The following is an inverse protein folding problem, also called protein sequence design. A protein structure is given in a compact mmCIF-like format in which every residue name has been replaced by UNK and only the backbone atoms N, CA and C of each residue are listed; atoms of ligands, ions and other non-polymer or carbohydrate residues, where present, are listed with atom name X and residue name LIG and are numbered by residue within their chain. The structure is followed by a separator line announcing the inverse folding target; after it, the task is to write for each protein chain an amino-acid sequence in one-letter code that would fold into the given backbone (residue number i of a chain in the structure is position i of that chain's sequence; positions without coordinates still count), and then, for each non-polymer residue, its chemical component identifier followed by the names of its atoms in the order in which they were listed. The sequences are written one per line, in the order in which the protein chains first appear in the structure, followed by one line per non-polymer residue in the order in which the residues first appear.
data_IF_983973906855
#
_entry.id   IF_983973906855
#
_cell.length_a   1.000
_cell.length_b   1.000
_cell.length_c   1.000
_cell.angle_alpha   90.00
_cell.angle_beta   90.00
_cell.angle_gamma   90.00
#
_symmetry.space_group_name_H-M   'P 1'
#
loop_
_entity.id
_entity.type
_entity.pdbx_description
1 polymer ?
#
# COMPACT_ATOMS: atom_id res chain seq x y z
N UNK A 1 11.34 11.07 20.10
CA UNK A 1 12.48 12.47 19.58
C UNK A 1 11.89 11.97 18.45
N UNK A 2 11.04 12.74 17.48
CA UNK A 2 10.99 12.86 15.98
C UNK A 2 12.56 12.96 15.41
N UNK A 3 12.44 11.85 14.21
CA UNK A 3 13.70 11.94 13.38
C UNK A 3 13.00 13.32 12.44
N UNK A 4 13.94 14.19 11.78
CA UNK A 4 13.82 15.01 10.69
C UNK A 4 14.03 14.31 9.05
N UNK A 5 12.94 13.23 8.57
CA UNK A 5 12.64 12.55 7.63
C UNK A 5 12.35 13.71 6.18
N UNK A 6 13.23 13.92 5.79
CA UNK A 6 13.25 14.48 4.54
C UNK A 6 11.93 13.84 3.70
N UNK A 7 10.30 14.79 3.41
CA UNK A 7 9.34 14.27 2.70
C UNK A 7 9.64 14.06 1.69
N UNK A 8 9.07 13.04 0.50
CA UNK A 8 9.06 13.05 -0.67
C UNK A 8 8.41 14.32 -1.37
N UNK A 9 9.36 14.85 -2.51
CA UNK A 9 7.98 15.64 -3.17
C UNK A 9 6.78 15.34 -3.29
N UNK A 10 5.86 16.25 -3.67
CA UNK A 10 4.58 16.11 -4.08
C UNK A 10 4.31 15.28 -5.20
N UNK A 11 4.90 15.51 -6.62
CA UNK A 11 5.05 15.67 -7.42
C UNK A 11 5.22 13.48 -8.11
N UNK A 12 6.38 13.33 -6.52
CA UNK A 12 6.98 12.16 -7.02
C UNK A 12 5.92 11.01 -6.62
N UNK A 13 5.50 11.88 -5.49
CA UNK A 13 4.44 10.47 -4.39
C UNK A 13 2.99 10.67 -5.24
N UNK A 14 2.61 11.69 -6.00
CA UNK A 14 1.47 11.34 -6.92
C UNK A 14 1.91 10.79 -7.91
N UNK A 15 2.54 10.80 -8.80
CA UNK A 15 2.91 9.96 -9.92
C UNK A 15 3.12 8.55 -9.57
N UNK A 16 3.96 8.04 -8.42
CA UNK A 16 3.66 6.75 -7.97
C UNK A 16 2.54 6.11 -7.18
N UNK A 17 1.86 7.03 -7.28
CA UNK A 17 0.33 6.69 -6.62
C UNK A 17 -0.65 6.42 -8.30
N UNK A 18 -0.10 7.33 -9.10
CA UNK A 18 -0.75 6.69 -10.46
C UNK A 18 -0.30 5.74 -11.00
N UNK A 19 0.91 5.96 -11.14
CA UNK A 19 1.05 4.52 -12.17
C UNK A 19 1.27 2.89 -11.04
N UNK A 20 0.67 3.02 -9.87
CA UNK A 20 0.21 2.22 -9.04
C UNK A 20 -1.11 1.53 -9.37
N UNK A 21 -2.63 2.47 -9.24
CA UNK A 21 -3.54 2.72 -9.64
C UNK A 21 -3.10 2.04 -11.31
N UNK A 22 -2.57 2.52 -12.57
CA UNK A 22 -2.47 1.77 -13.30
C UNK A 22 -2.36 0.11 -13.33
N UNK A 23 -1.34 -0.21 -12.66
CA UNK A 23 -0.85 -1.54 -12.36
C UNK A 23 -1.77 -2.38 -11.64
N UNK A 24 -3.16 -1.46 -10.76
CA UNK A 24 -3.96 -2.54 -10.75
C UNK A 24 -3.28 -3.28 -9.55
N UNK A 25 -2.54 -2.02 -8.57
CA UNK A 25 -1.88 -2.03 -7.41
C UNK A 25 -2.90 -2.35 -6.06
N UNK A 26 -3.19 -3.21 -5.21
CA UNK A 26 -3.94 -3.39 -4.48
C UNK A 26 -3.04 -2.07 -3.04
N UNK A 27 -2.43 -2.39 -2.71
CA UNK A 27 -1.41 -1.31 -2.23
C UNK A 27 -0.48 -0.51 -2.29
N UNK A 28 -0.80 0.74 -2.38
CA UNK A 28 0.37 1.42 -3.30
C UNK A 28 1.44 2.27 -1.99
N UNK A 29 2.59 2.43 -2.83
CA UNK A 29 3.80 2.37 -1.97
C UNK A 29 4.05 3.65 -2.66
N UNK A 30 3.80 4.81 -2.55
CA UNK A 30 3.97 6.15 -3.91
C UNK A 30 5.64 6.94 -3.81
N UNK A 31 6.64 6.39 -2.86
CA UNK A 31 7.58 6.88 -2.64
C UNK A 31 8.70 6.12 -2.27
N UNK A 32 10.06 6.50 -2.42
CA UNK A 32 10.86 5.37 -2.57
C UNK A 32 11.17 5.03 -0.84
N UNK A 33 10.75 5.40 0.03
CA UNK A 33 10.74 4.89 1.52
C UNK A 33 9.77 3.82 1.79
N UNK A 34 8.68 4.20 1.20
CA UNK A 34 7.68 3.24 1.13
C UNK A 34 7.78 2.47 0.37
N UNK A 35 8.21 2.17 -0.53
CA UNK A 35 8.68 1.06 -1.23
C UNK A 35 9.66 0.06 -0.68
N UNK A 36 10.56 0.65 0.42
CA UNK A 36 11.42 -0.25 1.19
C UNK A 36 10.75 -0.95 1.93
N UNK A 37 9.56 -1.16 2.22
CA UNK A 37 8.62 -1.58 3.27
C UNK A 37 7.77 -2.61 2.19
N UNK A 38 7.51 -2.24 0.98
CA UNK A 38 6.52 -3.18 0.32
C UNK A 38 6.45 -4.31 0.92
N UNK A 39 8.00 -5.03 0.19
CA UNK A 39 7.55 -6.38 0.40
C UNK A 39 7.26 -7.33 1.67
N UNK A 40 7.85 -6.42 2.85
CA UNK A 40 7.45 -7.00 4.29
C UNK A 40 6.46 -6.55 4.52
N UNK A 41 5.72 -5.65 3.89
CA UNK A 41 3.80 -5.96 3.83
C UNK A 41 3.30 -6.74 3.26
N UNK A 42 3.99 -7.11 1.80
CA UNK A 42 3.09 -8.31 1.48
C UNK A 42 3.20 -9.38 1.82
N UNK A 43 4.47 -9.85 2.10
CA UNK A 43 4.78 -11.27 2.77
C UNK A 43 4.68 -11.04 4.46
N UNK A 44 3.94 -10.18 5.00
CA UNK A 44 3.88 -9.72 6.25
C UNK A 44 2.47 -11.21 6.98
N UNK A 45 2.56 -10.89 8.64
CA UNK A 45 1.59 -11.48 8.88
C UNK A 45 0.08 -11.27 9.00
N UNK A 46 0.30 -9.82 9.00
CA UNK A 46 -1.53 -9.30 8.65
C UNK A 46 -1.58 -9.37 7.68
N UNK A 47 -0.65 -9.10 6.16
CA UNK A 47 -1.55 -9.59 4.83
C UNK A 47 -1.81 -10.97 5.00
N UNK A 48 -1.31 -11.74 5.04
CA UNK A 48 -1.64 -12.98 5.14
C UNK A 48 -3.16 -13.47 5.76
N UNK A 49 -2.91 -12.50 7.18
CA UNK A 49 -4.33 -12.98 8.24
C UNK A 49 -5.54 -12.06 7.11
N UNK A 50 -5.08 -10.84 6.96
CA UNK A 50 -6.60 -10.27 5.88
C UNK A 50 -6.44 -10.89 4.73
N UNK A 51 -6.02 -11.35 4.12
CA UNK A 51 -6.34 -12.58 2.78
C UNK A 51 -7.15 -13.78 3.66
N UNK A 52 -6.57 -14.30 4.28
CA UNK A 52 -7.34 -14.95 5.25
C UNK A 52 -8.93 -14.50 5.00
N UNK A 53 -9.32 -13.58 5.93
CA UNK A 53 -10.26 -13.01 6.29
C UNK A 53 -10.95 -12.54 5.00
N UNK A 54 -10.31 -11.92 3.70
CA UNK A 54 -11.28 -11.57 2.72
C UNK A 54 -12.51 -12.43 1.77
N UNK A 55 -12.02 -13.90 2.25
CA UNK A 55 -12.94 -15.10 1.85
C UNK A 55 -14.38 -14.89 2.64
N UNK A 56 -14.44 -14.33 3.91
CA UNK A 56 -15.61 -14.28 4.06
C UNK A 56 -16.27 -13.02 4.32
N UNK A 57 -15.75 -11.87 3.45
CA UNK A 57 -16.32 -10.54 3.71
C UNK A 57 -17.01 -10.41 2.42
N UNK A 58 -18.44 -10.32 3.16
CA UNK A 58 -19.93 -9.76 2.33
C UNK A 58 -19.47 -9.30 1.05
N UNK A 59 -19.64 -9.73 -0.32
CA UNK A 59 -19.32 -9.08 -1.75
C UNK A 59 -20.22 -7.51 -1.57
N UNK A 60 -21.40 -7.28 -1.18
CA UNK A 60 -21.94 -5.94 -0.94
C UNK A 60 -21.10 -4.95 -0.43
N UNK A 61 -20.28 -5.58 0.94
CA UNK A 61 -19.10 -5.03 1.88
C UNK A 61 -17.45 -4.98 0.80
N UNK A 62 -17.74 -5.80 -0.07
CA UNK A 62 -16.03 -5.68 -0.93
C UNK A 62 -16.67 -4.62 -1.98
N UNK A 63 -17.99 -4.50 -2.69
CA UNK A 63 -17.69 -3.18 -3.33
C UNK A 63 -18.07 -2.01 -3.40
N UNK A 64 -18.06 -1.33 -2.04
CA UNK A 64 -18.43 -0.16 -0.91
C UNK A 64 -16.85 0.57 -1.08
#
# INVERSE_FOLDING_TARGET
RGFDIPKAPTEVAARGIFDGLERGEEDIFPDPMSQSIAEGWRAGAAKALERQFAAFVPQSAAAA
#
